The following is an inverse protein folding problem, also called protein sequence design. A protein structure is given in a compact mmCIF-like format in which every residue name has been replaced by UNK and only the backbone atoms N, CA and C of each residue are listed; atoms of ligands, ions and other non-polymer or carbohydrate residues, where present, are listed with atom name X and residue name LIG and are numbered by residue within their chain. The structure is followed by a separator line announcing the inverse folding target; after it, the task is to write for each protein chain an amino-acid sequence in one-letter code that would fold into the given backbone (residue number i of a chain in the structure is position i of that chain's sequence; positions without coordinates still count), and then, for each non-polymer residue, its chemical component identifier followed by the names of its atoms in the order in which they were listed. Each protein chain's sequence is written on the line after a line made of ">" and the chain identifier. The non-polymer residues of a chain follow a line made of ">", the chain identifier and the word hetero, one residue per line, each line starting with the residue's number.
data_IF_017671526243
#
_entry.id   IF_017671526243
#
_cell.length_a   1.000
_cell.length_b   1.000
_cell.length_c   1.000
_cell.angle_alpha   90.00
_cell.angle_beta   90.00
_cell.angle_gamma   90.00
#
_symmetry.space_group_name_H-M   'P 1'
#
loop_
_entity.id
_entity.type
_entity.pdbx_description
1 polymer ?
#
# COMPACT_ATOMS: atom_id res chain seq x y z
N UNK A 1 23.32 2.50 23.35
CA UNK A 1 23.02 2.48 22.06
C UNK A 1 21.81 2.82 21.83
N UNK A 2 21.41 4.19 20.93
CA UNK A 2 20.07 4.90 20.77
C UNK A 2 20.37 4.36 18.61
N UNK A 3 19.55 3.65 18.39
CA UNK A 3 19.78 3.12 16.95
C UNK A 3 18.88 4.59 16.36
N UNK A 4 19.44 5.34 15.93
CA UNK A 4 18.58 6.63 15.78
C UNK A 4 17.73 5.96 14.39
N UNK A 5 16.46 6.24 14.22
CA UNK A 5 15.59 5.89 13.35
C UNK A 5 15.62 6.16 11.50
N UNK A 6 16.30 7.24 12.08
CA UNK A 6 17.19 7.42 10.54
C UNK A 6 17.77 6.93 10.04
N UNK A 7 19.19 6.22 10.42
CA UNK A 7 19.75 5.55 9.72
C UNK A 7 18.98 4.00 9.48
N UNK A 8 18.05 3.53 9.77
CA UNK A 8 17.41 2.53 9.25
C UNK A 8 16.65 2.80 8.09
N UNK A 9 15.64 4.61 7.70
CA UNK A 9 15.21 4.75 6.43
C UNK A 9 15.83 4.68 5.51
N UNK A 10 17.25 5.41 5.87
CA UNK A 10 18.26 5.43 4.89
C UNK A 10 18.77 4.08 4.12
N UNK A 11 19.09 3.18 5.10
CA UNK A 11 18.95 1.93 4.77
C UNK A 11 18.18 0.90 3.65
N UNK A 12 17.03 0.97 4.08
CA UNK A 12 15.84 0.77 3.45
C UNK A 12 15.91 1.53 1.80
N UNK A 13 16.21 3.33 2.05
CA UNK A 13 16.02 3.79 0.69
C UNK A 13 17.23 3.26 -0.18
N UNK A 14 18.44 2.74 0.28
CA UNK A 14 19.30 2.68 -0.36
C UNK A 14 19.21 1.15 -1.67
N UNK A 15 18.26 0.60 -1.47
CA UNK A 15 17.72 -1.46 -2.08
C UNK A 15 16.64 -0.80 -3.03
N UNK A 16 15.94 0.49 -3.22
CA UNK A 16 15.45 0.63 -4.43
C UNK A 16 15.97 1.46 -5.42
N UNK A 17 16.37 0.77 -6.29
CA UNK A 17 16.78 1.90 -7.38
C UNK A 17 15.74 2.07 -8.69
N UNK A 18 14.62 3.30 -9.12
CA UNK A 18 14.44 3.57 -9.81
C UNK A 18 14.77 4.87 -10.28
N UNK A 19 14.89 5.86 -11.34
CA UNK A 19 14.02 6.97 -11.74
C UNK A 19 14.43 8.70 -11.30
N UNK A 20 15.19 9.19 -12.30
CA UNK A 20 15.54 10.97 -11.79
C UNK A 20 14.34 11.79 -11.35
N UNK A 21 13.30 11.16 -12.01
CA UNK A 21 12.00 11.91 -11.55
C UNK A 21 11.44 11.83 -10.16
N UNK A 22 11.44 10.76 -9.96
CA UNK A 22 11.00 10.14 -8.56
C UNK A 22 12.08 10.98 -7.28
N UNK A 23 13.14 11.51 -7.49
CA UNK A 23 14.17 12.09 -6.16
C UNK A 23 13.29 13.45 -5.75
N UNK A 24 12.63 14.42 -6.41
CA UNK A 24 12.34 15.58 -6.16
C UNK A 24 10.49 15.53 -5.63
N UNK A 25 10.08 13.91 -5.73
CA UNK A 25 8.98 13.36 -4.92
C UNK A 25 9.36 12.88 -3.37
N UNK A 26 10.54 12.37 -3.17
CA UNK A 26 11.11 11.63 -2.15
C UNK A 26 11.39 13.41 -0.68
N UNK A 27 12.55 13.99 -1.47
CA UNK A 27 13.13 15.10 -1.05
C UNK A 27 11.37 15.70 -0.27
N UNK A 28 10.64 16.18 -1.24
CA UNK A 28 9.51 16.65 -0.31
C UNK A 28 8.78 15.65 0.44
N UNK A 29 8.41 14.49 0.48
CA UNK A 29 7.94 13.69 1.07
C UNK A 29 9.12 13.43 2.40
N UNK A 30 10.22 13.52 2.38
CA UNK A 30 11.71 13.30 3.61
C UNK A 30 11.00 14.75 4.22
N UNK A 31 11.10 15.85 3.77
CA UNK A 31 11.03 17.31 4.43
C UNK A 31 9.44 17.35 5.03
N UNK A 32 8.53 16.57 4.06
CA UNK A 32 6.83 16.29 4.68
C UNK A 32 6.49 15.09 5.89
N UNK A 33 8.01 14.50 6.09
CA UNK A 33 7.89 13.04 7.20
C UNK A 33 8.34 14.04 8.19
N UNK A 34 9.60 14.68 8.42
CA UNK A 34 10.30 15.46 9.23
C UNK A 34 9.41 16.79 9.93
N UNK A 35 8.38 17.29 9.28
CA UNK A 35 7.58 18.64 9.72
C UNK A 35 6.42 17.83 10.36
N UNK A 36 5.96 16.33 10.09
CA UNK A 36 5.07 15.73 10.23
C UNK A 36 5.34 15.60 11.48
N UNK A 37 6.50 14.33 12.06
CA UNK A 37 6.34 13.66 13.10
C UNK A 37 6.91 15.03 14.06
N UNK A 38 7.49 15.90 14.10
CA UNK A 38 7.83 16.86 14.68
C UNK A 38 6.47 17.86 15.48
N UNK A 39 5.56 17.70 14.59
CA UNK A 39 4.07 18.02 15.09
C UNK A 39 3.46 17.19 15.93
N UNK A 40 4.05 16.08 15.49
CA UNK A 40 2.99 15.24 16.38
C UNK A 40 3.21 14.49 17.61
N UNK A 41 4.63 14.91 18.43
CA UNK A 41 4.90 14.88 19.25
C UNK A 41 5.26 13.82 19.91
N UNK A 42 5.57 12.89 19.16
CA UNK A 42 5.66 11.56 19.53
C UNK A 42 7.14 11.26 20.44
N UNK A 43 6.62 11.22 21.78
CA UNK A 43 7.77 10.61 23.13
C UNK A 43 6.26 9.90 23.40
N UNK A 44 6.33 8.12 23.66
CA UNK A 44 5.49 7.21 23.90
C UNK A 44 6.41 6.08 24.49
N UNK A 45 6.97 6.10 25.43
CA UNK A 45 7.62 4.20 26.21
C UNK A 45 6.19 3.71 26.58
N UNK A 46 6.37 2.81 25.84
CA UNK A 46 5.01 1.56 25.95
C UNK A 46 4.91 0.71 27.89
N UNK A 47 3.90 1.20 28.16
CA UNK A 47 3.84 0.23 29.17
C UNK A 47 1.97 -0.37 29.11
N UNK A 48 1.88 -1.98 29.36
CA UNK A 48 1.15 -2.46 29.28
C UNK A 48 -0.18 -1.79 30.21
N UNK A 49 -1.74 -1.93 29.67
CA UNK A 49 -2.69 -1.42 29.90
C UNK A 49 -3.36 -0.26 29.87
N UNK A 50 -3.44 0.53 28.41
CA UNK A 50 -4.49 1.54 28.52
C UNK A 50 -5.76 1.50 28.74
N UNK A 51 -6.58 2.88 29.57
CA UNK A 51 -7.93 2.33 29.40
C UNK A 51 -8.22 2.29 27.80
N UNK A 52 -9.35 1.64 27.67
CA UNK A 52 -10.37 1.48 26.22
C UNK A 52 -10.79 3.05 25.95
N UNK A 53 -11.53 3.64 26.67
CA UNK A 53 -11.25 5.64 26.41
C UNK A 53 -10.12 6.23 25.75
N UNK A 54 -8.85 5.86 25.90
CA UNK A 54 -7.46 6.24 25.88
C UNK A 54 -6.94 5.67 24.63
N UNK A 55 -7.43 4.31 24.26
CA UNK A 55 -7.51 3.79 22.81
C UNK A 55 -8.19 3.94 21.79
N UNK A 56 -9.27 4.23 22.38
CA UNK A 56 -10.75 4.92 21.33
C UNK A 56 -10.12 6.31 21.12
N UNK A 57 -9.37 7.01 21.79
CA UNK A 57 -9.37 8.34 21.48
C UNK A 57 -7.79 8.51 20.39
N UNK A 58 -6.92 7.29 20.59
CA UNK A 58 -6.02 7.40 20.18
C UNK A 58 -6.01 6.61 18.74
N UNK A 59 -6.87 5.75 18.28
CA UNK A 59 -7.61 5.11 16.89
C UNK A 59 -8.58 6.82 16.47
N UNK A 60 -9.21 7.67 17.05
CA UNK A 60 -10.01 8.51 16.29
C UNK A 60 -8.23 9.56 15.86
N UNK A 61 -7.45 9.85 16.27
CA UNK A 61 -6.38 10.47 16.21
C UNK A 61 -6.21 10.11 14.92
N UNK A 62 -5.49 8.79 14.91
CA UNK A 62 -4.57 8.07 13.55
C UNK A 62 -5.53 8.28 12.55
N UNK A 63 -7.04 7.95 12.49
CA UNK A 63 -8.02 7.84 11.61
C UNK A 63 -7.79 9.31 10.92
N UNK A 64 -8.17 10.31 11.72
CA UNK A 64 -8.34 11.99 11.32
C UNK A 64 -6.99 12.13 10.55
N UNK A 65 -5.69 11.83 11.15
CA UNK A 65 -4.22 12.19 10.28
C UNK A 65 -4.44 11.28 9.05
N UNK A 66 -4.83 9.80 8.88
CA UNK A 66 -4.95 9.10 7.92
C UNK A 66 -5.74 9.76 6.70
N UNK A 67 -7.25 10.17 7.53
CA UNK A 67 -7.91 10.87 5.91
C UNK A 67 -7.47 12.48 5.36
N UNK A 68 -6.55 12.98 6.16
CA UNK A 68 -5.21 14.07 6.20
C UNK A 68 -4.70 13.07 4.74
N UNK A 69 -3.78 12.16 5.18
CA UNK A 69 -2.84 11.92 4.33
C UNK A 69 -3.46 11.41 3.07
N UNK A 70 -4.77 10.82 3.10
CA UNK A 70 -5.65 10.62 1.48
C UNK A 70 -6.11 11.43 0.81
N UNK A 71 -6.36 12.67 2.00
CA UNK A 71 -6.12 13.89 0.84
C UNK A 71 -5.24 14.62 0.02
N UNK A 72 -3.69 14.29 1.08
CA UNK A 72 -2.86 15.13 0.54
C UNK A 72 -1.99 13.92 -0.84
N UNK A 73 -2.18 12.37 -0.28
CA UNK A 73 -2.03 11.86 -0.97
C UNK A 73 -3.01 10.57 -1.93
N UNK A 74 -4.09 10.97 -2.66
CA UNK A 74 -5.13 10.00 -3.21
C UNK A 74 -4.33 8.41 -3.82
N UNK A 75 -3.38 8.73 -4.21
CA UNK A 75 -2.75 7.45 -4.78
C UNK A 75 -2.67 6.75 -3.35
N UNK A 76 -1.67 6.78 -2.30
CA UNK A 76 -1.80 6.05 -0.97
C UNK A 76 -2.84 5.73 -0.63
N UNK A 77 -4.51 6.22 -1.18
CA UNK A 77 -5.47 5.43 -0.73
C UNK A 77 -5.88 4.35 -1.82
N UNK A 78 -5.70 4.43 -2.99
CA UNK A 78 -5.66 3.54 -4.01
C UNK A 78 -4.90 2.16 -4.11
N UNK A 79 -3.93 2.54 -3.32
CA UNK A 79 -2.66 1.23 -3.38
C UNK A 79 -3.29 0.89 -2.03
N UNK A 80 -3.55 1.42 -0.98
CA UNK A 80 -4.59 0.31 0.08
C UNK A 80 -5.78 -0.44 -0.08
N UNK A 81 -6.63 0.43 -0.82
CA UNK A 81 -7.15 -0.30 -1.88
C UNK A 81 -7.12 -1.39 -2.44
N UNK A 82 -6.00 -1.20 -3.23
CA UNK A 82 -5.45 -2.55 -4.02
C UNK A 82 -5.13 -3.93 -3.02
N UNK A 83 -3.97 -3.26 -2.45
CA UNK A 83 -3.23 -3.97 -1.78
C UNK A 83 -4.72 -5.24 -0.47
N UNK A 84 -5.78 -4.44 -0.60
CA UNK A 84 -7.20 -5.54 -0.12
C UNK A 84 -7.40 -5.83 -0.75
N UNK A 85 -7.76 -5.54 -1.85
CA UNK A 85 -8.33 -6.56 -3.20
C UNK A 85 -7.76 -8.04 -3.69
N UNK A 86 -6.00 -7.67 -3.66
CA UNK A 86 -5.29 -8.53 -3.67
C UNK A 86 -5.68 -9.69 -2.35
N UNK A 87 -5.17 -9.10 -1.10
CA UNK A 87 -5.30 -10.04 0.14
C UNK A 87 -7.00 -11.01 -0.60
N UNK A 88 -7.92 -10.18 -0.79
CA UNK A 88 -9.08 -11.42 -0.50
C UNK A 88 -9.57 -12.37 -1.91
N UNK A 89 -8.74 -11.68 -3.52
CA UNK A 89 -8.62 -12.76 -4.01
C UNK A 89 -7.90 -14.23 -3.61
N UNK A 90 -6.67 -13.90 -2.62
CA UNK A 90 -6.07 -15.08 -2.19
C UNK A 90 -4.63 -14.90 -2.70
N UNK A 91 -3.65 -13.58 -2.74
CA UNK A 91 -2.42 -13.68 -3.07
C UNK A 91 -1.54 -13.36 -1.55
N UNK A 92 -0.54 -13.69 -1.50
CA UNK A 92 0.65 -13.68 -0.72
C UNK A 92 1.01 -12.59 -0.58
N UNK A 93 1.78 -11.98 0.77
CA UNK A 93 2.29 -10.65 1.06
C UNK A 93 3.07 -10.46 -0.24
N UNK A 94 4.40 -11.51 -0.80
CA UNK A 94 5.50 -11.32 -1.03
C UNK A 94 4.72 -11.33 -2.96
N UNK A 95 3.45 -11.77 -3.37
CA UNK A 95 2.93 -11.82 -4.41
C UNK A 95 2.35 -10.29 -4.57
N UNK A 96 1.54 -9.76 -3.58
CA UNK A 96 1.06 -8.34 -3.22
C UNK A 96 2.31 -7.20 -3.36
N UNK A 97 3.68 -7.62 -2.87
CA UNK A 97 4.70 -6.79 -3.26
C UNK A 97 5.38 -6.55 -4.32
N UNK A 98 5.22 -7.60 -5.17
CA UNK A 98 6.07 -7.68 -6.53
C UNK A 98 5.13 -6.75 -6.96
N UNK A 99 3.40 -7.48 -6.97
CA UNK A 99 2.76 -6.25 -7.77
C UNK A 99 2.61 -4.41 -7.38
N UNK A 100 2.67 -4.32 -6.18
CA UNK A 100 2.40 -3.17 -5.61
C UNK A 100 3.22 -2.18 -6.09
N UNK A 101 4.56 -2.83 -5.23
CA UNK A 101 6.00 -1.96 -4.74
C UNK A 101 6.97 -2.00 -6.08
N UNK A 102 7.22 -3.48 -6.34
CA UNK A 102 7.71 -3.52 -7.42
C UNK A 102 7.30 -3.09 -8.86
N UNK A 103 6.17 -3.25 -8.67
CA UNK A 103 5.17 -2.78 -10.29
C UNK A 103 5.46 -4.01 -11.01
N UNK A 104 6.04 -4.87 -10.96
CA UNK A 104 6.13 -6.42 -11.83
C UNK A 104 4.65 -7.28 -11.89
N UNK A 105 4.85 -7.59 -13.20
CA UNK A 105 4.21 -8.88 -13.51
C UNK A 105 4.30 -9.92 -12.35
N UNK A 106 3.09 -10.19 -12.37
CA UNK A 106 3.46 -12.08 -11.65
C UNK A 106 2.77 -13.06 -12.40
N UNK A 107 3.30 -14.40 -12.41
CA UNK A 107 2.64 -15.28 -13.29
C UNK A 107 1.99 -16.43 -12.02
N UNK A 108 1.03 -16.60 -12.23
CA UNK A 108 0.25 -17.53 -11.27
C UNK A 108 -0.70 -18.74 -12.00
N UNK A 109 -0.40 -19.53 -10.67
CA UNK A 109 -1.39 -21.05 -11.10
C UNK A 109 -2.13 -20.98 -9.50
N UNK A 110 -3.32 -22.12 -9.78
CA UNK A 110 -4.48 -22.27 -9.23
C UNK A 110 -5.62 -21.97 -8.51
N UNK A 111 -6.01 -21.01 -7.95
CA UNK A 111 -7.66 -20.90 -7.48
C UNK A 111 -6.98 -19.24 -7.47
N UNK A 112 -8.22 -18.33 -7.36
CA UNK A 112 -8.68 -16.76 -7.11
C UNK A 112 -9.61 -16.93 -6.72
N UNK A 113 -10.39 -16.47 -5.98
CA UNK A 113 -11.58 -15.86 -5.40
C UNK A 113 -11.61 -14.74 -5.80
N UNK A 114 -13.48 -14.46 -6.49
CA UNK A 114 -13.68 -13.25 -6.99
C UNK A 114 -15.43 -12.97 -5.70
N UNK A 115 -14.64 -11.93 -5.22
CA UNK A 115 -15.89 -11.40 -4.11
C UNK A 115 -17.00 -11.30 -4.89
N UNK A 116 -17.09 -10.48 -5.92
CA UNK A 116 -18.34 -10.32 -7.14
C UNK A 116 -19.03 -11.67 -6.92
N UNK A 117 -18.48 -12.68 -7.17
CA UNK A 117 -19.51 -13.68 -7.62
C UNK A 117 -19.45 -14.97 -6.54
N UNK A 118 -18.59 -14.60 -5.34
CA UNK A 118 -17.97 -15.69 -4.33
C UNK A 118 -18.56 -16.82 -4.22
N UNK A 119 -17.26 -16.77 -5.72
CA UNK A 119 -16.53 -18.11 -5.81
C UNK A 119 -15.25 -18.30 -5.93
N UNK A 120 -14.56 -19.37 -5.84
CA UNK A 120 -13.19 -19.59 -6.84
C UNK A 120 -13.37 -19.51 -7.93
N UNK A 121 -12.25 -19.02 -8.93
CA UNK A 121 -11.98 -19.39 -10.45
C UNK A 121 -10.63 -19.91 -10.60
N UNK A 122 -10.15 -21.11 -11.28
CA UNK A 122 -9.10 -21.42 -11.63
C UNK A 122 -8.17 -20.80 -12.46
N UNK A 123 -6.99 -20.70 -12.85
CA UNK A 123 -5.99 -19.46 -13.05
C UNK A 123 -5.24 -20.48 -13.58
N UNK A 124 -4.15 -20.67 -14.77
CA UNK A 124 -3.44 -21.80 -15.37
C UNK A 124 -2.25 -20.68 -16.36
N UNK A 125 -1.41 -20.50 -15.37
CA UNK A 125 -0.20 -19.48 -16.24
C UNK A 125 -0.68 -18.11 -16.59
N UNK A 126 -1.80 -17.49 -15.80
CA UNK A 126 -2.48 -16.61 -15.98
C UNK A 126 -1.24 -15.23 -15.67
N UNK A 127 -1.15 -13.76 -16.13
CA UNK A 127 -0.25 -12.93 -15.68
C UNK A 127 -1.14 -11.92 -15.07
N UNK A 128 -0.79 -11.37 -14.15
CA UNK A 128 -1.77 -10.77 -13.65
C UNK A 128 -0.58 -9.42 -13.55
N UNK A 129 -1.48 -8.38 -13.36
CA UNK A 129 -0.32 -6.76 -13.34
C UNK A 129 -1.39 -5.53 -13.07
N UNK A 130 -0.69 -5.56 -12.15
CA UNK A 130 -1.35 -3.46 -11.70
C UNK A 130 -1.05 -2.34 -12.84
N UNK A 131 -1.89 -2.11 -13.67
CA UNK A 131 -1.43 -0.66 -14.15
C UNK A 131 -2.43 0.04 -13.85
N UNK A 132 -2.17 1.59 -13.99
CA UNK A 132 -2.93 3.05 -14.38
C UNK A 132 -3.80 2.72 -14.99
N UNK A 133 -5.30 3.12 -14.05
CA UNK A 133 -6.52 3.12 -15.52
C UNK A 133 -6.34 4.31 -16.69
N UNK A 134 -6.61 4.31 -17.76
CA UNK A 134 -6.23 4.59 -19.00
C UNK A 134 -7.01 6.34 -18.57
N UNK A 135 -8.67 6.34 -18.09
CA UNK A 135 -8.75 7.22 -18.18
C UNK A 135 -9.06 8.00 -16.62
N UNK A 136 -8.18 7.67 -15.89
CA UNK A 136 -7.95 8.41 -14.28
C UNK A 136 -6.85 7.81 -13.67
N UNK A 137 -5.76 8.92 -14.06
CA UNK A 137 -4.75 8.52 -13.52
C UNK A 137 -4.59 8.04 -11.87
N UNK A 138 -5.34 8.50 -11.29
CA UNK A 138 -5.78 8.33 -9.61
C UNK A 138 -6.30 7.07 -9.00
N UNK A 139 -6.31 5.80 -10.28
CA UNK A 139 -6.74 4.81 -10.14
C UNK A 139 -5.62 3.73 -10.60
N UNK A 140 -5.91 2.69 -9.48
CA UNK A 140 -5.13 1.20 -10.05
C UNK A 140 -6.24 0.35 -10.31
N UNK A 141 -6.11 -0.69 -11.49
CA UNK A 141 -6.65 -1.27 -12.20
C UNK A 141 -5.38 -3.01 -12.21
N UNK A 142 -6.19 -4.03 -11.22
CA UNK A 142 -5.67 -5.46 -11.53
C UNK A 142 -6.72 -5.94 -12.87
N UNK A 143 -5.14 -6.46 -14.03
CA UNK A 143 -5.30 -7.05 -14.29
C UNK A 143 -4.69 -9.13 -14.75
N UNK A 144 -5.72 -9.88 -15.20
CA UNK A 144 -5.71 -10.56 -15.71
C UNK A 144 -5.05 -11.15 -17.05
N UNK A 145 -3.92 -11.14 -17.93
CA UNK A 145 -4.29 -11.19 -19.39
C UNK A 145 -3.84 -9.84 -19.83
N UNK A 146 -4.04 -9.02 -19.48
CA UNK A 146 -4.11 -7.38 -19.84
C UNK A 146 -5.52 -7.33 -20.01
N UNK A 147 -6.80 -7.99 -19.56
CA UNK A 147 -8.01 -7.66 -18.81
C UNK A 147 -8.16 -7.29 -17.75
N UNK A 148 -9.11 -6.25 -17.87
CA UNK A 148 -9.50 -6.12 -16.06
C UNK A 148 -10.09 -6.99 -15.39
N UNK A 149 -9.74 -7.24 -13.92
CA UNK A 149 -9.92 -8.61 -13.15
C UNK A 149 -11.65 -8.82 -12.97
N UNK A 150 -12.62 -7.77 -13.09
CA UNK A 150 -13.63 -7.66 -13.02
C UNK A 150 -14.64 -7.84 -13.98
N UNK A 151 -13.99 -8.10 -15.59
CA UNK A 151 -14.19 -8.31 -16.81
C UNK A 151 -13.54 -9.47 -16.91
N UNK A 152 -12.56 -9.92 -16.32
CA UNK A 152 -12.41 -11.76 -16.84
C UNK A 152 -13.02 -12.73 -15.51
N UNK A 153 -13.90 -12.37 -14.50
CA UNK A 153 -14.70 -13.41 -14.21
C UNK A 153 -15.92 -13.18 -14.59
N UNK A 154 -16.20 -12.62 -15.26
CA UNK A 154 -17.44 -13.01 -16.45
C UNK A 154 -17.64 -14.35 -17.16
#
# INVERSE_FOLDING_TARGET
>A
MVLNCETHLIYLFKLYPTGQDEYQIYEKIGLFWHKGIESLGFRGHLTLDFPLEAKDREISRLNTLLEKAFKWFPMLREMLRMEKLCAVIGFTKDMINCLLTKKEAIKCNGRIYSEEHRRKFEIKNDVFKIVKNPTDDSKLVLTINRQPIGEWFK
#
